data_IF_108926686880
#
_entry.id   IF_108926686880
#
_cell.length_a   1.000
_cell.length_b   1.000
_cell.length_c   1.000
_cell.angle_alpha   90.00
_cell.angle_beta   90.00
_cell.angle_gamma   90.00
#
_symmetry.space_group_name_H-M   'P 1'
#
loop_
_entity.id
_entity.type
_entity.pdbx_description
1 polymer ?
#
# COMPACT_ATOMS: atom_id res chain seq x y z
N UNK A 1 19.92 -60.15 2.29
CA UNK A 1 18.24 -60.30 2.33
C UNK A 1 17.32 -59.49 3.04
N UNK A 2 16.49 -59.03 2.02
CA UNK A 2 15.65 -57.23 2.88
C UNK A 2 14.38 -58.69 3.50
N UNK A 3 14.23 -58.61 4.64
CA UNK A 3 13.13 -58.18 5.00
C UNK A 3 12.00 -56.96 5.87
N UNK A 4 10.99 -57.07 5.19
CA UNK A 4 9.90 -55.68 5.11
C UNK A 4 9.14 -56.14 6.75
N UNK A 5 9.33 -54.91 7.60
CA UNK A 5 8.15 -54.75 8.41
C UNK A 5 7.14 -53.92 8.02
N UNK A 6 6.05 -54.23 8.01
CA UNK A 6 4.66 -53.92 8.00
C UNK A 6 4.04 -52.79 9.14
N UNK A 7 4.22 -51.41 8.55
CA UNK A 7 3.35 -50.32 9.29
C UNK A 7 1.85 -50.65 9.92
N UNK A 8 1.96 -51.38 10.92
CA UNK A 8 0.50 -51.16 11.40
C UNK A 8 0.82 -52.17 13.14
N UNK A 9 -0.32 -51.32 13.45
CA UNK A 9 -0.47 -50.70 15.30
C UNK A 9 0.67 -49.87 15.89
N UNK A 10 -0.09 -48.31 15.38
CA UNK A 10 0.21 -47.50 16.33
C UNK A 10 -0.96 -47.22 17.22
N UNK A 11 -0.97 -47.25 18.85
CA UNK A 11 -2.21 -47.08 19.64
C UNK A 11 -3.10 -46.11 19.47
N UNK A 12 -4.46 -46.44 19.28
CA UNK A 12 -5.81 -44.92 19.09
C UNK A 12 -5.49 -43.96 20.54
N UNK A 13 -5.07 -44.12 21.17
CA UNK A 13 -5.16 -43.32 22.43
C UNK A 13 -4.54 -41.95 22.65
N UNK A 14 -4.20 -41.45 21.70
CA UNK A 14 -3.86 -39.77 21.58
C UNK A 14 -4.75 -38.98 20.66
N UNK A 15 -5.52 -39.59 19.65
CA UNK A 15 -6.10 -38.67 19.16
C UNK A 15 -7.34 -38.12 20.28
N UNK A 16 -6.95 -37.37 21.16
CA UNK A 16 -7.69 -36.41 21.92
C UNK A 16 -7.63 -34.97 20.94
N UNK A 17 -9.12 -34.30 20.41
CA UNK A 17 -9.80 -33.18 20.47
C UNK A 17 -9.19 -32.46 19.63
N UNK A 18 -8.41 -32.38 18.91
CA UNK A 18 -9.32 -30.96 17.62
C UNK A 18 -10.91 -30.98 17.74
N UNK A 19 -11.42 -29.48 17.76
CA UNK A 19 -12.55 -29.82 17.21
C UNK A 19 -13.01 -29.23 16.52
N UNK A 20 -13.41 -30.28 15.29
CA UNK A 20 -13.61 -29.63 14.24
C UNK A 20 -14.44 -28.80 14.47
N UNK A 21 -13.97 -27.88 14.11
CA UNK A 21 -14.93 -26.06 13.61
C UNK A 21 -15.54 -27.01 12.11
N UNK A 22 -16.61 -27.84 11.87
CA UNK A 22 -17.35 -27.92 11.17
C UNK A 22 -18.46 -27.10 11.07
N UNK A 23 -19.26 -26.33 10.59
CA UNK A 23 -20.65 -26.26 10.50
C UNK A 23 -21.58 -26.09 11.20
N UNK A 24 -22.06 -24.83 11.80
CA UNK A 24 -23.33 -24.41 12.93
C UNK A 24 -23.29 -23.07 12.05
N UNK A 25 -23.43 -22.86 10.73
CA UNK A 25 -24.32 -21.96 10.18
C UNK A 25 -26.14 -21.93 10.61
N UNK A 26 -26.40 -21.58 12.08
CA UNK A 26 -27.35 -21.51 12.77
C UNK A 26 -28.31 -20.48 11.65
N UNK A 27 -29.15 -21.47 10.91
CA UNK A 27 -29.68 -20.30 10.45
C UNK A 27 -30.75 -19.63 10.68
N UNK A 28 -30.31 -17.98 10.63
CA UNK A 28 -30.97 -17.18 11.46
C UNK A 28 -32.72 -17.07 10.89
N UNK A 29 -33.47 -18.10 10.93
CA UNK A 29 -34.59 -18.20 10.63
C UNK A 29 -35.59 -17.13 10.86
N UNK A 30 -35.33 -15.65 10.24
CA UNK A 30 -36.79 -14.75 10.51
C UNK A 30 -37.51 -15.52 9.78
N UNK A 31 -38.76 -15.29 11.37
CA UNK A 31 -40.24 -15.79 10.99
C UNK A 31 -40.73 -14.40 10.02
N UNK A 32 -41.57 -14.50 8.62
CA UNK A 32 -41.61 -13.41 8.06
C UNK A 32 -43.25 -13.11 8.51
N UNK A 33 -43.86 -13.70 9.87
CA UNK A 33 -45.20 -13.27 10.01
C UNK A 33 -45.03 -12.07 10.93
N UNK A 34 -45.60 -10.80 11.09
CA UNK A 34 -45.62 -9.63 12.70
C UNK A 34 -46.15 -10.78 13.73
N UNK A 35 -44.88 -10.86 14.65
CA UNK A 35 -45.98 -11.69 15.70
C UNK A 35 -45.18 -10.53 17.04
N UNK A 36 -45.80 -10.16 17.80
CA UNK A 36 -45.76 -9.63 18.88
C UNK A 36 -44.33 -10.20 19.32
N UNK A 37 -43.56 -8.95 20.64
CA UNK A 37 -42.74 -9.72 21.79
C UNK A 37 -43.25 -11.01 22.26
N UNK A 38 -42.04 -12.12 21.71
CA UNK A 38 -42.35 -13.56 22.47
C UNK A 38 -41.86 -13.64 23.81
N UNK A 39 -42.58 -13.56 25.22
CA UNK A 39 -42.14 -12.91 26.56
C UNK A 39 -41.18 -14.00 26.88
N UNK A 40 -41.36 -15.02 26.17
CA UNK A 40 -39.96 -16.25 26.32
C UNK A 40 -38.57 -15.61 26.20
N UNK A 41 -38.24 -14.43 25.82
CA UNK A 41 -36.94 -14.39 25.69
C UNK A 41 -36.84 -12.36 26.21
N UNK A 42 -35.66 -12.72 27.12
CA UNK A 42 -35.65 -11.25 27.67
C UNK A 42 -35.60 -10.47 26.46
N UNK A 43 -35.40 -8.97 26.58
CA UNK A 43 -35.21 -7.85 26.08
C UNK A 43 -33.49 -7.54 25.94
N UNK A 44 -33.13 -6.94 24.85
CA UNK A 44 -31.95 -6.64 24.66
C UNK A 44 -31.02 -5.40 25.22
N UNK A 45 -30.33 -5.54 25.88
CA UNK A 45 -29.99 -4.01 26.47
C UNK A 45 -29.87 -2.80 26.27
N UNK A 46 -29.48 -2.89 24.43
CA UNK A 46 -29.98 -1.77 23.95
C UNK A 46 -31.39 -1.06 23.41
N UNK A 47 -32.03 -2.72 23.36
CA UNK A 47 -33.91 -2.03 23.39
C UNK A 47 -34.07 -1.44 24.34
N UNK A 48 -33.69 -2.19 25.68
CA UNK A 48 -34.39 -1.55 26.52
C UNK A 48 -34.10 -0.16 27.06
N UNK A 49 -32.65 0.17 26.81
CA UNK A 49 -32.32 1.52 27.13
C UNK A 49 -32.88 2.52 26.12
N UNK A 50 -33.34 2.01 24.86
CA UNK A 50 -33.70 2.34 23.63
C UNK A 50 -35.29 3.40 24.17
N UNK A 51 -35.88 2.16 24.81
CA UNK A 51 -37.21 2.28 25.41
C UNK A 51 -37.22 3.26 26.41
N UNK A 52 -36.72 2.74 27.45
CA UNK A 52 -36.26 4.20 28.27
C UNK A 52 -36.00 5.40 28.28
N UNK A 53 -34.99 5.26 27.07
CA UNK A 53 -34.46 7.07 26.43
C UNK A 53 -36.14 7.42 25.62
N UNK A 54 -36.51 6.70 24.88
CA UNK A 54 -38.05 7.27 24.24
C UNK A 54 -39.19 7.05 25.59
N UNK A 55 -39.26 7.10 26.44
CA UNK A 55 -40.02 6.85 27.87
C UNK A 55 -41.08 5.88 27.23
N UNK A 56 -40.83 4.73 26.73
CA UNK A 56 -42.20 3.76 26.62
C UNK A 56 -41.92 2.53 27.46
N UNK A 57 -43.21 2.96 27.91
CA UNK A 57 -43.33 1.59 29.11
C UNK A 57 -43.28 0.30 28.68
N UNK A 58 -42.42 -0.63 29.55
CA UNK A 58 -42.35 -2.07 28.96
C UNK A 58 -43.74 -2.97 28.20
N UNK A 59 -45.07 -2.45 28.76
CA UNK A 59 -45.82 -3.03 28.59
C UNK A 59 -46.42 -2.66 27.04
N UNK A 60 -45.84 -1.09 26.51
CA UNK A 60 -46.13 -1.59 24.90
C UNK A 60 -44.80 -1.69 23.98
N UNK A 61 -43.77 -2.52 24.36
CA UNK A 61 -43.11 -3.31 23.99
C UNK A 61 -43.89 -4.82 23.62
N UNK A 62 -45.00 -4.85 24.23
CA UNK A 62 -45.38 -6.27 23.83
C UNK A 62 -46.27 -5.99 22.33
N UNK A 63 -46.86 -4.95 21.95
CA UNK A 63 -47.28 -4.23 21.28
C UNK A 63 -46.68 -3.69 19.74
N UNK A 64 -45.45 -3.90 19.76
CA UNK A 64 -44.37 -3.66 18.27
C UNK A 64 -44.24 -5.54 18.58
N UNK A 65 -44.58 -4.96 16.90
CA UNK A 65 -44.01 -5.98 15.73
C UNK A 65 -42.61 -6.19 15.25
N UNK A 66 -42.60 -7.89 15.87
CA UNK A 66 -41.28 -8.55 16.00
C UNK A 66 -40.65 -8.84 15.01
N UNK A 67 -39.49 -8.21 14.22
CA UNK A 67 -39.06 -8.92 12.65
C UNK A 67 -37.99 -10.17 13.08
N UNK A 68 -37.55 -10.10 14.50
CA UNK A 68 -36.12 -11.06 14.71
C UNK A 68 -36.64 -12.01 14.89
N UNK A 69 -35.49 -13.39 15.11
CA UNK A 69 -35.83 -14.70 14.64
C UNK A 69 -36.52 -14.62 16.18
N UNK A 70 -37.61 -15.63 16.25
CA UNK A 70 -38.42 -16.17 17.35
C UNK A 70 -39.35 -15.67 17.41
N UNK A 71 -39.81 -14.05 16.69
CA UNK A 71 -40.38 -12.73 17.71
C UNK A 71 -39.62 -12.42 18.22
N UNK A 72 -38.53 -12.37 18.15
CA UNK A 72 -37.78 -11.45 19.03
C UNK A 72 -37.71 -9.65 18.71
N UNK A 73 -37.66 -9.18 19.46
CA UNK A 73 -38.08 -7.55 19.76
C UNK A 73 -36.57 -6.95 19.10
N UNK A 74 -37.01 -6.57 18.00
CA UNK A 74 -35.00 -5.38 17.78
C UNK A 74 -35.06 -4.08 17.68
N UNK A 75 -33.71 -3.76 17.59
CA UNK A 75 -33.69 -1.99 17.61
C UNK A 75 -34.58 -1.39 16.82
N UNK A 76 -34.21 -1.75 15.35
CA UNK A 76 -34.69 -1.75 14.12
C UNK A 76 -36.20 -1.53 14.41
N UNK A 77 -36.84 -2.34 14.84
CA UNK A 77 -38.37 -2.60 14.92
C UNK A 77 -39.25 -1.53 15.87
N UNK A 78 -38.19 -1.03 16.88
CA UNK A 78 -38.56 -0.10 18.13
C UNK A 78 -38.35 1.47 17.16
N UNK A 79 -37.62 1.60 16.67
CA UNK A 79 -37.27 2.91 15.49
C UNK A 79 -38.26 2.75 14.15
N UNK A 80 -38.39 1.59 13.63
CA UNK A 80 -39.75 1.31 12.71
C UNK A 80 -41.39 1.98 13.81
N UNK A 81 -41.41 1.55 14.48
CA UNK A 81 -42.60 1.90 15.70
C UNK A 81 -42.75 3.27 16.16
N UNK A 82 -40.97 4.14 16.26
CA UNK A 82 -41.21 5.31 16.67
C UNK A 82 -41.42 6.60 15.31
N UNK A 83 -41.33 5.91 14.16
CA UNK A 83 -41.54 6.97 12.68
C UNK A 83 -40.46 6.96 12.29
N UNK A 84 -39.08 6.63 13.01
CA UNK A 84 -38.17 7.00 12.57
C UNK A 84 -37.21 6.18 11.84
N UNK A 85 -37.91 5.24 10.84
CA UNK A 85 -37.47 4.78 10.03
C UNK A 85 -38.73 4.10 9.02
N UNK A 86 -39.06 3.60 8.00
CA UNK A 86 -40.17 3.21 7.55
C UNK A 86 -40.76 1.67 8.04
N UNK A 87 -42.20 1.63 8.31
CA UNK A 87 -42.46 0.13 8.76
C UNK A 87 -41.89 -0.82 8.27
N UNK A 88 -41.73 -0.81 7.02
CA UNK A 88 -41.85 -2.02 5.75
C UNK A 88 -40.15 -2.57 5.47
N UNK A 89 -39.07 -1.49 6.71
CA UNK A 89 -37.82 -1.66 6.32
C UNK A 89 -36.91 -2.93 6.94
N UNK A 90 -37.21 -2.96 8.23
CA UNK A 90 -36.81 -4.43 8.80
C UNK A 90 -37.16 -5.28 8.46
N UNK A 91 -38.48 -5.88 7.50
CA UNK A 91 -38.56 -7.14 6.53
C UNK A 91 -38.11 -6.90 5.66
N UNK A 92 -38.00 -5.82 4.56
CA UNK A 92 -37.19 -5.72 3.62
C UNK A 92 -35.43 -5.74 3.68
N UNK A 93 -35.18 -5.40 4.88
CA UNK A 93 -33.58 -5.65 5.08
C UNK A 93 -33.30 -7.11 5.05
N UNK A 94 -34.34 -7.56 6.27
CA UNK A 94 -33.93 -9.27 6.68
C UNK A 94 -34.17 -10.08 5.08
N UNK A 95 -35.17 -9.62 4.27
CA UNK A 95 -35.42 -10.09 2.92
C UNK A 95 -34.20 -10.39 2.26
N UNK A 96 -33.52 -8.88 2.25
CA UNK A 96 -32.55 -8.96 1.06
C UNK A 96 -31.02 -9.61 1.67
N UNK A 97 -30.63 -9.56 2.79
CA UNK A 97 -29.75 -10.32 3.56
C UNK A 97 -29.91 -11.75 3.77
N UNK A 98 -31.45 -12.48 3.83
CA UNK A 98 -31.50 -13.83 3.28
C UNK A 98 -31.31 -14.38 2.01
N UNK A 99 -31.40 -13.25 1.15
CA UNK A 99 -30.59 -13.04 -0.65
C UNK A 99 -29.21 -13.15 -0.58
N UNK A 100 -28.80 -12.47 -0.41
CA UNK A 100 -27.28 -12.10 -0.34
C UNK A 100 -26.53 -13.04 1.07
N UNK A 101 -27.21 -13.72 1.85
CA UNK A 101 -26.54 -15.12 2.92
C UNK A 101 -26.37 -16.10 1.67
N UNK A 102 -26.73 -16.52 0.87
CA UNK A 102 -27.01 -17.27 0.09
C UNK A 102 -25.72 -17.03 -1.26
N UNK A 103 -24.47 -17.41 -1.32
CA UNK A 103 -23.67 -17.44 -2.73
C UNK A 103 -24.71 -18.07 -4.19
N UNK A 104 -25.15 -17.39 -4.81
CA UNK A 104 -25.74 -17.99 -6.20
C UNK A 104 -24.56 -18.46 -7.10
N UNK A 105 -24.18 -19.35 -6.68
CA UNK A 105 -23.04 -19.64 -7.90
C UNK A 105 -23.30 -20.01 -9.22
N UNK A 106 -24.30 -20.15 -9.39
CA UNK A 106 -25.16 -20.38 -10.82
C UNK A 106 -25.04 -20.05 -11.81
N UNK A 107 -24.80 -18.98 -11.98
CA UNK A 107 -24.11 -17.95 -12.98
C UNK A 107 -22.33 -18.04 -13.63
N UNK A 108 -21.81 -18.73 -12.63
CA UNK A 108 -20.10 -18.22 -12.95
C UNK A 108 -20.03 -19.19 -13.98
N UNK A 109 -20.01 -18.82 -15.14
CA UNK A 109 -19.08 -19.35 -16.31
C UNK A 109 -17.99 -19.68 -15.85
N UNK A 110 -17.18 -20.74 -15.88
CA UNK A 110 -16.31 -21.25 -15.41
C UNK A 110 -15.13 -20.75 -16.51
N UNK A 111 -14.29 -19.51 -16.90
CA UNK A 111 -13.42 -19.70 -17.54
C UNK A 111 -12.32 -20.70 -17.25
N UNK A 112 -12.50 -21.58 -19.25
CA UNK A 112 -11.78 -22.63 -19.62
C UNK A 112 -10.15 -22.32 -18.85
N UNK A 113 -9.17 -23.08 -18.62
CA UNK A 113 -8.27 -22.72 -18.26
C UNK A 113 -7.40 -22.84 -19.31
N UNK A 114 -6.62 -21.14 -19.76
CA UNK A 114 -6.10 -20.77 -20.71
C UNK A 114 -4.76 -21.28 -21.49
N UNK A 115 -5.13 -21.98 -22.75
CA UNK A 115 -3.95 -22.64 -22.91
C UNK A 115 -2.89 -21.63 -23.56
N UNK A 116 -1.59 -22.02 -23.62
CA UNK A 116 -0.19 -21.20 -23.74
C UNK A 116 -0.44 -20.60 -25.31
N UNK A 117 0.07 -19.75 -25.66
CA UNK A 117 -0.42 -18.70 -26.72
C UNK A 117 0.33 -18.94 -27.97
N UNK A 118 -0.46 -19.21 -28.86
CA UNK A 118 -0.24 -18.16 -30.33
C UNK A 118 -0.72 -17.11 -31.33
N UNK A 119 -0.59 -16.24 -31.62
CA UNK A 119 -1.30 -15.12 -32.06
C UNK A 119 -1.36 -15.40 -34.01
N UNK A 120 -1.75 -14.53 -34.62
CA UNK A 120 -3.11 -13.64 -34.52
C UNK A 120 -3.90 -14.07 -35.85
N UNK A 121 -5.09 -13.99 -35.68
CA UNK A 121 -5.65 -12.95 -36.98
C UNK A 121 -7.41 -12.12 -36.72
N UNK A 122 -7.33 -11.09 -36.94
CA UNK A 122 -8.15 -9.96 -37.10
C UNK A 122 -10.44 -10.55 -37.59
N UNK A 123 -10.76 -10.13 -37.52
CA UNK A 123 -11.42 -8.82 -36.88
C UNK A 123 -13.14 -8.66 -36.80
N UNK A 124 -13.67 -7.83 -36.05
CA UNK A 124 -15.04 -7.16 -36.10
C UNK A 124 -16.21 -8.37 -35.31
N UNK A 125 -17.12 -7.61 -34.41
CA UNK A 125 -17.52 -6.09 -34.11
C UNK A 125 -18.57 -6.33 -33.29
N UNK A 126 -18.15 -5.07 -31.99
CA UNK A 126 -18.85 -4.27 -31.47
C UNK A 126 -19.80 -4.75 -30.30
N UNK A 127 -19.72 -4.32 -29.03
CA UNK A 127 -20.13 -3.28 -28.30
C UNK A 127 -19.31 -2.99 -27.11
N UNK A 128 -18.02 -1.86 -26.47
CA UNK A 128 -17.93 -1.41 -25.20
C UNK A 128 -17.46 -2.01 -24.15
N UNK A 129 -16.30 -2.57 -24.46
CA UNK A 129 -15.49 -1.94 -22.98
C UNK A 129 -14.29 -1.36 -23.38
N UNK A 130 -14.51 -0.94 -22.47
CA UNK A 130 -13.71 0.49 -22.40
C UNK A 130 -11.96 -0.11 -21.91
N UNK A 131 -10.97 -0.81 -23.02
CA UNK A 131 -9.66 -0.89 -22.99
C UNK A 131 -9.08 0.24 -22.07
N UNK A 132 -9.20 0.03 -21.15
CA UNK A 132 -7.93 1.45 -20.50
C UNK A 132 -6.45 1.07 -21.48
N UNK A 133 -6.16 1.84 -22.53
CA UNK A 133 -4.64 1.67 -23.03
C UNK A 133 -4.49 2.07 -21.33
N UNK A 134 -3.00 1.37 -21.50
CA UNK A 134 -2.31 1.70 -20.45
C UNK A 134 -2.06 3.49 -20.34
N UNK A 135 -2.23 4.36 -19.26
CA UNK A 135 -2.07 5.53 -19.14
C UNK A 135 -0.41 5.96 -19.59
N UNK A 136 -0.25 6.74 -21.14
CA UNK A 136 0.96 7.29 -21.49
C UNK A 136 1.78 7.45 -20.08
N UNK A 137 2.92 6.60 -19.75
CA UNK A 137 4.26 6.74 -18.47
C UNK A 137 5.05 7.63 -19.01
N UNK A 138 5.34 8.74 -18.48
CA UNK A 138 6.62 9.71 -18.76
C UNK A 138 7.75 9.23 -17.88
N UNK A 139 9.05 9.03 -18.02
CA UNK A 139 10.14 9.10 -17.21
C UNK A 139 11.00 10.35 -17.00
N UNK A 140 10.83 11.28 -15.97
CA UNK A 140 11.79 12.25 -15.57
C UNK A 140 13.07 11.81 -14.78
N UNK A 141 14.28 12.16 -14.84
CA UNK A 141 15.35 12.07 -14.30
C UNK A 141 15.96 13.34 -13.95
N UNK A 142 16.41 13.58 -12.50
CA UNK A 142 17.94 14.26 -12.20
C UNK A 142 18.83 13.47 -11.67
N UNK A 143 20.06 14.36 -12.24
CA UNK A 143 21.19 13.66 -11.87
C UNK A 143 21.55 14.22 -10.10
N UNK A 144 22.01 13.49 -8.64
CA UNK A 144 21.78 13.93 -8.13
C UNK A 144 23.55 13.53 -7.48
N UNK A 145 24.07 14.52 -6.40
CA UNK A 145 25.33 14.02 -5.93
C UNK A 145 24.89 13.47 -4.20
N UNK A 146 25.50 12.33 -3.79
CA UNK A 146 25.48 12.01 -2.69
C UNK A 146 26.49 12.34 -1.37
N UNK A 147 27.63 13.39 -1.88
CA UNK A 147 28.58 13.53 -1.41
C UNK A 147 28.64 14.09 0.37
N UNK A 148 27.20 15.01 0.08
CA UNK A 148 27.07 15.94 1.49
C UNK A 148 26.77 14.92 2.45
N UNK A 149 25.66 13.91 1.79
CA UNK A 149 25.32 12.67 2.92
C UNK A 149 26.17 11.91 3.51
N UNK A 150 27.18 11.49 2.72
CA UNK A 150 28.47 10.70 3.31
C UNK A 150 28.72 11.51 3.93
N UNK A 151 29.30 12.71 4.15
CA UNK A 151 29.74 13.92 4.96
C UNK A 151 29.25 13.54 6.75
N UNK A 152 27.61 13.84 6.05
CA UNK A 152 27.52 13.69 7.28
C UNK A 152 26.97 12.54 8.31
N UNK A 153 27.33 11.10 7.08
CA UNK A 153 27.39 10.09 7.67
C UNK A 153 28.69 9.47 8.42
N UNK A 154 30.08 10.49 8.08
CA UNK A 154 31.27 10.38 8.72
C UNK A 154 31.23 11.15 10.38
N UNK A 155 30.67 12.50 10.12
CA UNK A 155 30.64 13.41 11.01
C UNK A 155 29.60 12.39 12.38
N UNK A 156 28.40 11.89 12.45
CA UNK A 156 27.68 11.18 13.38
C UNK A 156 28.17 10.03 13.81
N UNK A 157 28.91 9.51 12.60
CA UNK A 157 30.18 8.26 13.20
C UNK A 157 31.10 8.61 14.28
N UNK A 158 31.83 9.85 13.82
CA UNK A 158 32.93 10.45 14.62
C UNK A 158 32.05 10.91 15.94
N UNK A 159 31.20 11.68 15.84
CA UNK A 159 30.60 12.50 17.44
C UNK A 159 29.78 11.13 17.67
N UNK A 160 28.59 10.54 17.50
CA UNK A 160 27.80 9.96 18.32
C UNK A 160 28.14 8.11 17.97
N UNK A 161 29.03 7.69 17.15
CA UNK A 161 28.84 6.61 17.04
C UNK A 161 28.31 5.69 16.43
N UNK A 162 27.22 6.53 16.03
CA UNK A 162 26.05 5.89 15.30
C UNK A 162 26.21 5.57 13.93
N UNK A 163 25.88 4.83 13.14
CA UNK A 163 26.30 4.44 11.69
C UNK A 163 24.45 4.45 11.16
N UNK A 164 24.37 6.19 10.34
CA UNK A 164 22.64 5.50 9.89
C UNK A 164 23.08 5.11 8.60
N UNK A 165 22.41 4.39 8.04
CA UNK A 165 22.35 3.89 6.70
C UNK A 165 21.72 5.03 5.81
N UNK A 166 22.43 4.97 4.68
CA UNK A 166 21.60 5.74 3.36
C UNK A 166 20.34 5.25 3.27
N UNK A 167 20.03 4.12 2.98
CA UNK A 167 18.83 4.03 2.98
C UNK A 167 17.74 4.73 3.72
N UNK A 168 18.04 5.08 4.94
CA UNK A 168 17.31 5.83 5.95
C UNK A 168 17.42 7.21 5.56
N UNK A 169 18.59 7.97 4.72
CA UNK A 169 18.48 9.45 4.50
C UNK A 169 17.13 9.33 3.27
N UNK A 170 17.69 8.53 2.09
CA UNK A 170 16.42 8.27 0.94
C UNK A 170 15.07 8.20 1.78
N UNK A 171 14.90 7.06 2.53
CA UNK A 171 13.25 6.85 2.70
C UNK A 171 12.48 8.04 3.60
N UNK A 172 13.63 9.13 4.47
CA UNK A 172 12.99 10.45 5.14
C UNK A 172 13.01 11.65 3.87
N UNK A 173 13.87 11.51 3.05
CA UNK A 173 14.01 12.62 1.85
C UNK A 173 12.77 12.33 0.95
N UNK A 174 12.43 10.69 0.67
CA UNK A 174 11.45 10.63 -0.22
C UNK A 174 10.17 10.77 0.89
N UNK A 175 9.87 10.90 2.06
CA UNK A 175 8.68 11.39 2.51
C UNK A 175 8.78 12.33 2.85
N UNK A 176 9.83 13.37 2.97
CA UNK A 176 9.52 14.80 2.81
C UNK A 176 9.26 15.81 1.62
N UNK A 177 9.53 15.35 0.54
CA UNK A 177 9.67 15.81 -0.97
C UNK A 177 8.31 15.22 -0.91
N UNK A 178 7.40 14.00 -0.53
CA UNK A 178 6.54 13.88 -0.90
C UNK A 178 4.94 14.85 0.05
N UNK A 179 5.23 15.42 1.06
CA UNK A 179 4.35 16.14 1.86
C UNK A 179 3.84 17.29 0.67
N UNK A 180 4.67 18.50 0.60
CA UNK A 180 4.07 19.52 0.50
C UNK A 180 3.77 19.90 -1.56
N UNK A 181 3.81 18.60 -2.30
CA UNK A 181 3.64 18.86 -3.61
C UNK A 181 2.72 19.64 -4.57
N UNK A 182 3.10 20.37 -5.60
CA UNK A 182 2.62 20.78 -6.58
C UNK A 182 0.81 19.88 -6.58
N UNK A 183 -0.13 20.79 -6.43
CA UNK A 183 -1.31 19.90 -6.88
C UNK A 183 -2.02 19.34 -8.57
N UNK A 184 -1.74 17.98 -8.64
CA UNK A 184 -2.06 17.72 -10.07
C UNK A 184 -3.27 18.54 -10.81
N UNK A 185 -3.11 18.61 -11.92
CA UNK A 185 -4.03 19.66 -12.63
C UNK A 185 -5.55 18.76 -12.61
N UNK A 186 -5.26 17.34 -12.76
CA UNK A 186 -6.91 16.41 -12.44
C UNK A 186 -7.44 16.13 -11.22
N UNK A 187 -6.73 16.61 -10.26
CA UNK A 187 -7.04 16.34 -9.02
C UNK A 187 -8.54 16.99 -8.51
N UNK A 188 -9.62 16.79 -8.35
CA UNK A 188 -11.02 16.78 -8.16
C UNK A 188 -10.74 17.60 -6.42
N UNK A 189 -11.08 18.57 -6.11
CA UNK A 189 -10.99 18.74 -4.75
C UNK A 189 -12.09 18.22 -3.74
N UNK A 190 -11.74 18.07 -2.45
CA UNK A 190 -12.25 17.48 -1.62
C UNK A 190 -13.50 18.23 -1.75
N UNK A 191 -14.61 17.36 -0.69
CA UNK A 191 -15.80 17.99 0.38
C UNK A 191 -15.73 18.82 0.60
N UNK A 192 -14.01 18.90 1.57
CA UNK A 192 -13.89 19.57 3.02
C UNK A 192 -13.46 20.90 2.58
N UNK A 193 -12.41 20.84 1.33
CA UNK A 193 -11.52 22.06 0.62
C UNK A 193 -12.86 22.66 -0.21
N UNK A 194 -13.49 22.39 -0.63
CA UNK A 194 -14.69 23.06 -0.95
C UNK A 194 -15.39 23.98 -0.08
N UNK A 195 -16.20 23.11 0.79
CA UNK A 195 -16.44 23.41 2.60
C UNK A 195 -15.92 24.47 3.02
N UNK A 196 -14.73 24.24 3.23
CA UNK A 196 -14.01 25.86 3.64
C UNK A 196 -13.63 26.84 2.79
N UNK A 197 -13.22 26.97 1.43
CA UNK A 197 -13.46 27.17 0.36
C UNK A 197 -14.64 28.26 0.65
N UNK A 198 -15.72 27.99 0.58
CA UNK A 198 -17.11 28.62 1.24
C UNK A 198 -17.10 29.36 2.06
N UNK A 199 -16.58 29.09 3.55
CA UNK A 199 -16.18 30.05 4.42
C UNK A 199 -15.32 30.95 4.39
N UNK A 200 -14.70 30.75 3.39
CA UNK A 200 -13.37 32.20 3.47
C UNK A 200 -12.08 31.48 3.68
N UNK A 201 -12.03 30.10 3.49
CA UNK A 201 -10.61 29.58 3.79
C UNK A 201 -10.01 29.72 2.90
N UNK A 202 -8.35 29.21 2.63
CA UNK A 202 -7.85 29.72 1.56
C UNK A 202 -7.39 28.20 0.99
N UNK A 203 -7.18 28.03 -0.25
CA UNK A 203 -7.31 27.31 -1.45
C UNK A 203 -5.95 26.26 -1.24
N UNK A 204 -6.38 24.74 -0.59
CA UNK A 204 -5.34 24.11 -0.64
C UNK A 204 -4.87 24.15 -2.19
N UNK A 205 -3.17 24.47 -2.35
CA UNK A 205 -2.49 24.46 -3.42
C UNK A 205 -1.26 23.62 -3.32
N UNK A 206 -1.07 22.66 -1.87
CA UNK A 206 -0.27 21.66 -2.43
C UNK A 206 -0.71 20.46 -1.73
N UNK A 207 -0.65 19.47 -2.50
CA UNK A 207 -1.21 17.73 -2.40
C UNK A 207 0.27 16.93 -2.02
N UNK A 208 -0.07 16.02 -0.93
CA UNK A 208 0.97 14.69 -0.58
C UNK A 208 0.75 14.08 -2.13
N UNK A 209 1.74 13.41 -2.24
CA UNK A 209 2.34 12.56 -3.25
C UNK A 209 2.78 11.02 -2.59
N UNK A 210 2.75 10.25 -3.64
CA UNK A 210 2.98 8.61 -3.75
C UNK A 210 4.32 8.33 -4.28
N UNK A 211 4.99 9.11 -4.37
CA UNK A 211 6.45 9.26 -5.78
C UNK A 211 7.55 8.68 -4.95
N UNK A 212 8.08 7.00 -5.38
CA UNK A 212 9.24 6.31 -5.03
C UNK A 212 10.16 6.44 -6.29
N UNK A 213 11.50 6.95 -6.06
CA UNK A 213 12.37 7.46 -6.82
C UNK A 213 13.23 6.10 -7.25
N UNK A 214 13.48 6.06 -8.37
CA UNK A 214 14.02 4.57 -8.83
C UNK A 214 15.88 4.92 -9.57
N UNK A 215 16.38 4.65 -8.30
CA UNK A 215 18.01 5.03 -8.31
C UNK A 215 18.56 3.78 -9.16
N UNK A 216 18.72 4.70 -10.84
CA UNK A 216 19.86 4.03 -11.50
C UNK A 216 21.14 4.41 -11.47
N UNK A 217 21.76 4.25 -10.66
CA UNK A 217 23.60 4.48 -10.47
C UNK A 217 24.12 3.81 -11.82
N UNK A 218 24.45 5.30 -12.43
CA UNK A 218 25.45 4.75 -13.87
C UNK A 218 26.60 4.33 -12.57
N UNK A 219 26.99 3.29 -12.42
CA UNK A 219 28.55 2.83 -12.41
C UNK A 219 29.82 3.47 -13.00
N UNK A 220 30.54 4.70 -12.72
CA UNK A 220 31.42 5.71 -13.43
C UNK A 220 32.63 4.14 -13.63
N UNK A 221 32.27 3.86 -15.09
CA UNK A 221 33.72 2.60 -15.28
C UNK A 221 34.43 3.36 -14.17
N UNK A 222 35.14 2.59 -13.54
CA UNK A 222 36.77 2.81 -12.99
C UNK A 222 37.90 2.78 -14.03
N UNK A 223 37.99 4.27 -14.40
CA UNK A 223 39.23 4.41 -15.23
C UNK A 223 40.35 3.70 -15.19
N UNK A 224 40.38 3.09 -15.96
CA UNK A 224 41.33 1.54 -16.23
C UNK A 224 42.79 1.82 -15.42
N UNK A 225 43.21 1.57 -14.48
CA UNK A 225 44.41 2.26 -13.65
C UNK A 225 45.54 1.60 -14.41
N UNK A 226 45.94 1.75 -15.01
CA UNK A 226 47.14 1.75 -16.33
C UNK A 226 47.88 0.55 -15.49
N UNK A 227 47.52 -0.77 -16.07
CA UNK A 227 48.46 -2.08 -15.35
C UNK A 227 49.80 -1.65 -15.56
N UNK A 228 50.78 -2.45 -14.62
CA UNK A 228 52.10 -1.45 -14.60
C UNK A 228 53.17 -2.59 -15.68
N UNK A 229 53.56 -1.72 -16.83
CA UNK A 229 53.97 -2.51 -17.86
C UNK A 229 55.16 -2.36 -17.15
N UNK A 230 55.33 -3.98 -17.04
CA UNK A 230 56.43 -4.91 -16.80
C UNK A 230 57.61 -4.19 -17.96
N UNK A 231 58.56 -3.51 -17.65
CA UNK A 231 59.54 -3.13 -18.04
C UNK A 231 60.46 -4.42 -18.68
N UNK A 232 60.60 -4.98 -19.78
CA UNK A 232 60.60 -5.88 -19.98
C UNK A 232 62.33 -5.85 -19.70
N UNK A 233 63.46 -7.30 -18.83
CA UNK A 233 64.53 -7.51 -18.85
C UNK A 233 65.76 -6.55 -20.03
N UNK A 234 64.90 -6.82 -21.43
CA UNK A 234 65.69 -6.47 -22.87
C UNK A 234 65.60 -5.25 -23.18
N UNK A 235 64.74 -4.16 -22.38
CA UNK A 235 65.00 -2.77 -22.80
C UNK A 235 66.19 -1.98 -21.47
N UNK A 236 65.57 -2.96 -20.06
CA UNK A 236 66.97 -2.46 -18.93
C UNK A 236 68.32 -2.39 -19.50
N UNK A 237 68.88 -3.69 -20.38
CA UNK A 237 69.74 -3.79 -20.38
C UNK A 237 70.45 -3.20 -21.64
N UNK A 238 69.79 -2.11 -22.59
CA UNK A 238 69.84 -2.02 -23.71
C UNK A 238 69.81 -0.64 -23.23
N UNK A 239 68.96 -0.03 -22.61
CA UNK A 239 69.29 1.72 -22.09
C UNK A 239 70.60 1.96 -22.10
N UNK A 240 70.85 2.83 -22.52
CA UNK A 240 71.97 4.09 -22.54
C UNK A 240 71.71 5.08 -21.20
N UNK A 241 72.72 5.70 -20.35
CA UNK A 241 72.21 6.66 -19.42
C UNK A 241 72.26 7.60 -19.58
N UNK A 242 70.64 7.99 -19.84
CA UNK A 242 69.94 9.64 -19.94
C UNK A 242 68.92 9.50 -19.47
N UNK A 243 68.75 10.31 -18.69
CA UNK A 243 67.50 10.92 -18.15
C UNK A 243 66.78 9.97 -17.45
N UNK A 244 66.62 10.52 -15.86
CA UNK A 244 65.73 10.33 -14.39
C UNK A 244 64.33 11.18 -14.77
N UNK A 245 63.22 10.18 -15.44
CA UNK A 245 62.08 11.25 -15.07
C UNK A 245 61.57 11.08 -13.10
N UNK A 246 61.45 12.18 -12.41
CA UNK A 246 60.85 12.14 -11.36
C UNK A 246 59.63 12.17 -11.07
N UNK A 247 59.14 10.88 -9.96
CA UNK A 247 57.68 10.88 -10.06
C UNK A 247 57.32 11.98 -9.46
N UNK A 248 56.17 12.38 -10.02
CA UNK A 248 55.52 13.53 -9.69
C UNK A 248 54.63 13.04 -8.26
N UNK A 249 54.30 14.27 -7.80
CA UNK A 249 53.86 13.40 -6.51
C UNK A 249 52.09 12.61 -6.75
N UNK A 250 51.49 11.73 -6.01
CA UNK A 250 50.33 11.12 -5.91
C UNK A 250 49.69 12.19 -5.51
N UNK A 251 48.54 12.40 -6.01
CA UNK A 251 47.67 13.24 -5.50
C UNK A 251 46.74 12.47 -4.19
N UNK A 252 46.30 12.91 -3.21
CA UNK A 252 45.85 12.71 -1.70
C UNK A 252 44.88 12.00 -2.44
N UNK A 253 43.73 10.84 -1.59
CA UNK A 253 42.74 10.72 -1.90
C UNK A 253 41.73 11.35 -1.32
N UNK A 254 41.37 12.64 -2.15
CA UNK A 254 40.47 13.12 -2.27
C UNK A 254 39.21 11.64 -2.56
N UNK A 255 38.32 11.40 -1.28
CA UNK A 255 36.80 11.04 -1.57
C UNK A 255 36.08 11.64 -2.33
N UNK A 256 36.58 12.39 -3.41
CA UNK A 256 35.30 13.34 -4.36
C UNK A 256 34.47 11.88 -5.03
N UNK A 257 34.27 11.01 -4.89
CA UNK A 257 33.54 10.00 -5.81
C UNK A 257 31.94 10.84 -5.30
N UNK A 258 31.85 12.31 -5.52
CA UNK A 258 30.74 12.68 -6.17
C UNK A 258 30.12 11.53 -7.81
N UNK A 259 29.56 9.99 -7.24
CA UNK A 259 28.90 9.58 -8.25
C UNK A 259 27.85 10.65 -8.37
N UNK A 260 27.80 10.97 -9.36
CA UNK A 260 26.63 11.29 -10.02
C UNK A 260 25.18 10.68 -10.35
N UNK A 261 24.45 10.16 -9.25
CA UNK A 261 23.65 9.17 -9.18
C UNK A 261 21.95 9.64 -10.08
N UNK A 262 21.71 8.75 -11.25
CA UNK A 262 20.57 9.06 -11.71
C UNK A 262 19.11 8.89 -10.68
N UNK A 263 18.34 10.01 -10.40
CA UNK A 263 17.08 9.52 -9.68
C UNK A 263 16.65 9.44 -10.74
N UNK A 264 15.84 8.43 -11.25
CA UNK A 264 14.27 8.48 -12.06
C UNK A 264 12.87 8.15 -11.58
N UNK A 265 12.06 8.76 -12.21
CA UNK A 265 10.77 8.73 -11.69
C UNK A 265 9.56 8.47 -13.05
N UNK A 266 9.02 7.73 -12.24
CA UNK A 266 7.59 6.76 -13.76
C UNK A 266 6.49 7.37 -13.16
N UNK A 267 5.91 8.56 -14.02
CA UNK A 267 4.65 8.99 -13.56
C UNK A 267 3.61 9.11 -14.49
N UNK A 268 2.55 9.51 -14.40
CA UNK A 268 1.32 9.43 -15.67
C UNK A 268 1.48 10.52 -16.39
N UNK A 269 1.50 10.61 -17.68
CA UNK A 269 1.29 12.17 -18.62
C UNK A 269 -0.21 13.01 -17.64
N UNK A 270 1.03 14.19 -17.30
CA UNK A 270 0.13 15.58 -16.74
C UNK A 270 0.49 15.68 -15.27
N UNK A 271 1.57 14.49 -14.77
CA UNK A 271 2.06 15.12 -13.24
C UNK A 271 3.31 15.18 -13.58
N UNK A 272 3.91 15.25 -14.60
CA UNK A 272 5.24 15.58 -14.89
C UNK A 272 6.41 17.23 -14.58
N UNK A 273 5.42 17.97 -14.09
CA UNK A 273 5.86 19.12 -13.23
C UNK A 273 6.37 18.97 -11.59
N UNK A 274 5.08 17.99 -11.33
CA UNK A 274 4.96 17.73 -9.79
C UNK A 274 5.99 16.90 -9.55
N UNK A 275 6.49 15.80 -10.81
CA UNK A 275 7.89 14.98 -10.52
C UNK A 275 9.03 15.51 -10.73
N UNK A 276 8.78 16.91 -11.37
CA UNK A 276 10.14 17.66 -11.52
C UNK A 276 10.72 18.69 -9.95
N UNK A 277 9.08 19.10 -9.30
CA UNK A 277 9.23 19.39 -8.10
C UNK A 277 9.89 18.60 -7.01
N UNK A 278 9.51 17.16 -7.08
CA UNK A 278 9.55 16.33 -6.56
C UNK A 278 11.07 15.90 -6.62
N UNK A 279 11.60 15.91 -7.66
CA UNK A 279 13.05 15.49 -7.70
C UNK A 279 14.16 16.35 -7.09
N UNK A 280 13.32 17.80 -7.68
CA UNK A 280 14.24 19.28 -6.94
C UNK A 280 14.42 19.26 -5.47
N UNK A 281 13.39 19.07 -5.16
CA UNK A 281 13.16 18.71 -3.48
C UNK A 281 14.22 17.02 -2.98
N UNK A 282 14.22 16.32 -3.38
CA UNK A 282 15.17 15.68 -3.17
C UNK A 282 16.11 16.06 -3.05
N UNK A 283 16.81 16.84 -4.32
CA UNK A 283 17.85 16.95 -4.63
C UNK A 283 18.61 18.16 -3.39
N UNK A 284 17.52 19.33 -3.19
CA UNK A 284 17.77 20.21 -2.22
C UNK A 284 17.90 19.48 -0.85
N UNK A 285 17.12 18.50 -0.39
CA UNK A 285 17.24 17.93 0.90
C UNK A 285 18.19 17.05 1.06
N UNK A 286 18.86 16.60 0.02
CA UNK A 286 19.92 15.33 -0.07
C UNK A 286 21.76 16.36 -0.13
N UNK A 287 21.59 17.95 -1.45
CA UNK A 287 22.67 18.59 -0.96
C UNK A 287 22.75 19.84 -0.11
N UNK A 288 21.89 20.28 0.31
CA UNK A 288 21.78 20.97 1.04
C UNK A 288 21.39 21.43 2.50
N UNK A 289 20.40 20.26 3.11
CA UNK A 289 20.43 20.41 4.32
C UNK A 289 20.16 18.47 4.99
N UNK A 290 21.29 17.63 4.83
CA UNK A 290 21.54 16.31 5.31
C UNK A 290 21.34 16.13 6.53
N UNK A 291 21.57 17.09 7.49
CA UNK A 291 21.36 16.87 8.64
C UNK A 291 19.75 17.08 9.10
N UNK A 292 18.36 17.32 8.62
CA UNK A 292 17.29 17.63 8.68
C UNK A 292 16.82 16.02 8.70
N UNK A 293 17.56 15.23 7.80
CA UNK A 293 17.30 13.54 7.80
C UNK A 293 17.88 12.95 8.64
N UNK A 294 18.12 13.08 9.64
CA UNK A 294 18.11 12.69 10.73
C UNK A 294 17.74 12.69 11.85
N UNK A 295 16.71 13.52 12.10
CA UNK A 295 15.81 13.66 13.16
C UNK A 295 14.51 12.58 12.93
#
# INVERSE_FOLDING_TARGET
>A
MAARIPVSQVPVMFARRQPRVLQTSRRLQSTSASQTQNPAYPLYPSVQQLLHQKNIPLSEASKIPASGPKGRLLKGDVLAYLGQIANDYPASQAASLAKLQVLDLSNIKIAAPAPQPAAPAAEKTKEEEVVAKPPPVTSVAITISLAAVLSAQRKLQENLGVTVPLSRFLAIATDLANDDLPRAKNAKPSADELFDEILGGEPVLSSRGDYIPELNAFETHQARQPEPVVEDIIDILSAKPGKKSAPAPVPAFEDESGAANVFSLTVPVGEEVRAKAFLERIQTLLQVEPARLVV
#
